data_IF_377444089909
#
_entry.id   IF_377444089909
#
_cell.length_a   1.000
_cell.length_b   1.000
_cell.length_c   1.000
_cell.angle_alpha   90.00
_cell.angle_beta   90.00
_cell.angle_gamma   90.00
#
_symmetry.space_group_name_H-M   'P 1'
#
loop_
_entity.id
_entity.type
_entity.pdbx_description
1 polymer ?
#
# COMPACT_ATOMS: atom_id res chain seq x y z
N UNK A 1 -3.82 23.22 -11.93
CA UNK A 1 -3.63 24.32 -10.97
C UNK A 1 -3.43 22.97 -9.58
N UNK A 2 -2.23 23.91 -9.21
CA UNK A 2 -1.79 22.64 -8.70
C UNK A 2 -1.99 22.98 -6.91
N UNK A 3 -2.76 22.41 -6.49
CA UNK A 3 -3.30 22.44 -5.06
C UNK A 3 -2.16 23.15 -4.35
N UNK A 4 -2.31 24.08 -3.60
CA UNK A 4 -1.85 24.62 -2.37
C UNK A 4 -1.33 24.03 -1.19
N UNK A 5 -0.01 23.42 -0.12
CA UNK A 5 -0.10 22.84 0.66
C UNK A 5 -0.85 22.51 1.73
N UNK A 6 -1.64 23.86 1.86
CA UNK A 6 -2.91 24.26 3.01
C UNK A 6 -4.12 23.36 2.38
N UNK A 7 -4.77 23.92 0.82
CA UNK A 7 -5.94 23.02 0.37
C UNK A 7 -5.57 21.11 0.23
N UNK A 8 -4.64 20.71 0.66
CA UNK A 8 -3.90 19.46 0.30
C UNK A 8 -4.40 19.19 2.29
N UNK A 9 -3.75 19.68 3.06
CA UNK A 9 -3.97 19.14 4.41
C UNK A 9 -5.75 19.63 4.48
N UNK A 10 -6.35 20.83 3.96
CA UNK A 10 -7.82 20.54 3.92
C UNK A 10 -8.60 19.08 3.96
N UNK A 11 -8.00 19.03 2.70
CA UNK A 11 -8.90 17.62 1.86
C UNK A 11 -8.96 16.63 2.80
N UNK A 12 -7.36 16.61 3.24
CA UNK A 12 -6.97 15.24 4.41
C UNK A 12 -7.78 14.99 5.76
N UNK A 13 -8.24 16.59 6.03
CA UNK A 13 -8.86 16.76 7.41
C UNK A 13 -11.03 16.40 6.70
N UNK A 14 -11.18 16.66 5.44
CA UNK A 14 -12.70 16.43 5.50
C UNK A 14 -12.89 15.09 5.65
N UNK A 15 -13.78 15.29 7.02
CA UNK A 15 -14.91 14.20 6.90
C UNK A 15 -15.57 13.28 5.14
N UNK A 16 -15.43 14.09 4.78
CA UNK A 16 -16.19 13.09 3.33
C UNK A 16 -15.05 12.62 2.45
N UNK A 17 -13.90 12.59 2.67
CA UNK A 17 -12.72 11.59 2.48
C UNK A 17 -12.88 10.48 3.22
N UNK A 18 -12.99 9.44 2.64
CA UNK A 18 -12.33 8.00 3.52
C UNK A 18 -11.04 8.06 3.87
N UNK A 19 -11.05 7.30 5.10
CA UNK A 19 -9.84 7.11 5.12
C UNK A 19 -8.27 6.04 4.56
N UNK A 20 -9.36 5.42 3.91
CA UNK A 20 -8.73 4.71 2.96
C UNK A 20 -8.08 5.05 1.39
N UNK A 21 -9.09 6.40 0.84
CA UNK A 21 -8.60 6.89 -0.06
C UNK A 21 -7.56 8.07 0.65
N UNK A 22 -7.42 8.33 1.60
CA UNK A 22 -6.54 9.31 2.54
C UNK A 22 -5.18 8.56 2.39
N UNK A 23 -4.85 7.45 3.00
CA UNK A 23 -4.20 5.97 3.11
C UNK A 23 -3.43 6.31 1.51
N UNK A 24 -4.24 5.53 0.75
CA UNK A 24 -3.78 5.27 -0.53
C UNK A 24 -3.07 6.45 -1.30
N UNK A 25 -3.78 7.58 -1.01
CA UNK A 25 -3.02 9.02 -1.59
C UNK A 25 -1.96 8.84 -1.10
N UNK A 26 -1.66 9.05 0.54
CA UNK A 26 -0.45 9.18 1.11
C UNK A 26 0.59 7.88 0.94
N UNK A 27 0.60 7.08 0.60
CA UNK A 27 0.98 5.93 0.49
C UNK A 27 1.49 6.46 -0.93
N UNK A 28 0.91 6.94 -2.22
CA UNK A 28 1.31 6.61 -3.28
C UNK A 28 2.08 7.98 -3.39
N UNK A 29 2.07 9.12 -2.69
CA UNK A 29 2.76 10.01 -2.48
C UNK A 29 4.16 10.28 -2.17
N UNK A 30 4.35 9.08 -0.87
CA UNK A 30 5.60 8.70 -0.61
C UNK A 30 6.46 7.18 -1.56
N UNK A 31 5.60 7.15 -1.78
CA UNK A 31 6.52 6.30 -3.32
C UNK A 31 6.81 6.92 -4.46
N UNK A 32 6.67 7.79 -4.86
CA UNK A 32 6.81 9.03 -5.69
C UNK A 32 8.31 9.34 -5.15
N UNK A 33 7.67 10.09 -4.01
CA UNK A 33 9.14 10.82 -3.36
C UNK A 33 10.44 9.52 -2.85
N UNK A 34 10.22 8.34 -2.78
CA UNK A 34 11.39 7.37 -3.07
C UNK A 34 11.86 6.83 -4.38
N UNK A 35 11.32 7.67 -4.88
CA UNK A 35 11.35 7.52 -6.74
C UNK A 35 11.13 6.31 -7.16
N UNK A 36 10.07 5.80 -6.69
CA UNK A 36 9.08 4.50 -7.13
C UNK A 36 8.03 5.04 -8.14
N UNK A 37 7.98 4.21 -9.16
CA UNK A 37 6.54 4.53 -10.07
C UNK A 37 5.51 3.53 -8.59
N UNK A 38 4.37 4.32 -9.74
CA UNK A 38 3.52 3.70 -8.67
C UNK A 38 2.15 3.51 -9.39
N UNK A 39 1.51 2.11 -9.05
CA UNK A 39 0.40 1.29 -9.27
C UNK A 39 -0.84 1.47 -8.00
N UNK A 40 -1.86 2.06 -8.63
CA UNK A 40 -3.51 2.27 -7.69
C UNK A 40 -4.10 1.47 -9.00
N UNK A 41 -5.00 0.61 -8.51
CA UNK A 41 -6.81 0.21 -9.25
C UNK A 41 -7.25 1.20 -10.16
N UNK A 42 -7.52 0.96 -11.30
CA UNK A 42 -7.93 1.70 -12.03
C UNK A 42 -9.22 3.14 -11.39
N UNK A 43 -10.04 2.45 -10.70
CA UNK A 43 -11.56 2.94 -10.35
C UNK A 43 -10.86 3.95 -9.12
N UNK A 44 -10.08 4.02 -8.26
CA UNK A 44 -9.06 4.24 -7.37
C UNK A 44 -8.84 5.79 -7.58
N UNK A 45 -7.79 5.57 -8.91
CA UNK A 45 -6.67 6.46 -9.56
C UNK A 45 -8.00 7.15 -9.91
N UNK A 46 -9.11 7.40 -10.52
CA UNK A 46 -10.36 7.86 -10.71
C UNK A 46 -10.75 8.99 -9.47
N UNK A 47 -10.58 8.10 -8.53
CA UNK A 47 -11.31 8.78 -7.00
C UNK A 47 -10.15 9.96 -6.87
N UNK A 48 -8.73 9.15 -6.87
CA UNK A 48 -8.08 10.26 -6.30
C UNK A 48 -7.50 11.31 -6.85
N UNK A 49 -7.68 11.16 -8.17
CA UNK A 49 -7.81 12.52 -8.99
C UNK A 49 -8.63 13.75 -8.93
N UNK A 50 -10.29 12.93 -8.70
CA UNK A 50 -10.95 13.53 -8.56
C UNK A 50 -10.76 14.38 -6.44
N UNK A 51 -10.28 13.80 -5.76
CA UNK A 51 -10.32 14.64 -5.05
C UNK A 51 -8.73 14.69 -4.23
N UNK A 52 -7.60 14.88 -4.66
CA UNK A 52 -6.33 14.88 -4.61
C UNK A 52 -5.98 15.75 -5.72
N UNK A 53 -6.24 15.95 -7.04
CA UNK A 53 -5.58 15.85 -8.39
C UNK A 53 -4.37 15.69 -8.03
N UNK A 54 -4.46 14.10 -7.98
CA UNK A 54 -3.35 13.22 -8.18
C UNK A 54 -3.50 12.06 -9.62
N UNK A 55 -2.07 12.87 -10.45
CA UNK A 55 -2.68 11.12 -11.66
C UNK A 55 -1.24 11.23 -11.94
N UNK A 56 -0.51 10.77 -11.15
CA UNK A 56 0.92 10.27 -10.84
C UNK A 56 1.16 8.71 -11.07
N UNK A 57 -0.05 7.98 -11.40
CA UNK A 57 -0.07 6.42 -11.47
C UNK A 57 0.22 5.93 -12.59
N UNK A 58 1.00 4.47 -12.94
CA UNK A 58 0.92 4.06 -13.82
C UNK A 58 -0.46 4.04 -14.81
N UNK A 59 -0.60 3.90 -15.97
CA UNK A 59 -1.75 3.54 -16.81
C UNK A 59 -1.83 1.73 -16.93
N UNK A 60 -1.05 1.04 -16.57
CA UNK A 60 -1.41 -0.71 -16.98
C UNK A 60 -0.76 -1.02 -16.01
N UNK A 61 -1.06 -2.28 -15.14
CA UNK A 61 -0.55 -3.25 -14.04
C UNK A 61 0.84 -3.37 -14.87
N UNK A 62 1.98 -3.55 -14.35
CA UNK A 62 3.05 -4.08 -15.35
C UNK A 62 3.85 -4.14 -14.29
N UNK A 63 4.22 -6.10 -13.76
CA UNK A 63 4.78 -6.46 -12.83
C UNK A 63 5.96 -7.77 -13.09
N UNK A 64 5.98 -8.26 -14.53
CA UNK A 64 6.68 -8.94 -14.77
C UNK A 64 5.88 -10.35 -14.69
N UNK A 65 5.16 -10.34 -14.66
CA UNK A 65 3.73 -11.42 -13.91
C UNK A 65 3.44 -12.01 -15.36
N UNK A 66 3.22 -13.07 -16.05
CA UNK A 66 2.78 -13.46 -17.17
C UNK A 66 0.90 -13.94 -16.55
N UNK A 67 0.64 -13.28 -16.62
CA UNK A 67 -0.85 -13.41 -16.46
C UNK A 67 -1.22 -14.17 -15.50
N UNK A 68 -2.93 -14.65 -15.19
CA UNK A 68 -3.65 -13.03 -15.34
C UNK A 68 -3.35 -11.84 -14.09
N UNK A 69 -3.44 -11.01 -14.49
CA UNK A 69 -3.03 -9.85 -13.88
C UNK A 69 -4.72 -9.23 -12.98
N UNK A 70 -5.81 -9.49 -13.68
CA UNK A 70 -7.03 -9.27 -12.80
C UNK A 70 -7.08 -9.89 -11.25
N UNK A 71 -5.95 -10.93 -10.99
CA UNK A 71 -6.07 -11.11 -8.97
C UNK A 71 -5.46 -10.15 -8.36
N UNK A 72 -4.27 -9.81 -9.10
CA UNK A 72 -3.69 -8.82 -8.42
C UNK A 72 -3.06 -7.40 -8.64
N UNK A 73 -4.05 -7.06 -9.73
CA UNK A 73 -4.36 -5.47 -10.30
C UNK A 73 -4.82 -4.34 -9.42
N UNK A 74 -5.82 -5.26 -8.48
CA UNK A 74 -6.45 -4.98 -7.27
C UNK A 74 -5.95 -4.82 -6.08
N UNK A 75 -4.90 -4.89 -6.15
CA UNK A 75 -4.17 -4.39 -4.91
C UNK A 75 -3.90 -2.74 -4.67
N UNK A 76 -3.99 -2.32 -3.32
CA UNK A 76 -5.16 -1.39 -3.54
C UNK A 76 -3.08 0.09 -3.55
N UNK A 77 -1.95 -0.38 -3.25
CA UNK A 77 -0.89 0.33 -4.00
C UNK A 77 0.16 -0.94 -4.03
N UNK A 78 1.25 -0.23 -5.16
CA UNK A 78 2.12 -0.94 -5.56
C UNK A 78 3.31 -0.17 -5.66
N UNK A 79 4.48 0.06 -5.24
CA UNK A 79 5.58 0.97 -5.46
C UNK A 79 6.25 -0.77 -6.60
N UNK A 80 6.98 0.44 -7.61
CA UNK A 80 7.59 -0.76 -8.28
C UNK A 80 8.55 0.45 -9.25
N UNK A 81 9.68 -0.61 -10.12
CA UNK A 81 10.66 0.07 -10.58
C UNK A 81 10.37 -0.88 -12.13
N UNK A 82 9.59 -0.33 -13.11
CA UNK A 82 9.26 -1.01 -14.62
C UNK A 82 8.86 -2.18 -14.60
N UNK A 83 9.10 -3.23 -14.27
CA UNK A 83 8.26 -4.78 -14.11
C UNK A 83 8.76 -4.93 -12.86
N UNK A 84 9.17 -4.41 -12.14
CA UNK A 84 10.09 -4.98 -10.61
C UNK A 84 8.93 -4.75 -9.62
N UNK A 85 8.37 -5.59 -8.62
CA UNK A 85 7.59 -4.65 -7.53
C UNK A 85 8.93 -4.80 -6.76
N UNK A 86 8.41 -3.55 -5.60
CA UNK A 86 9.62 -3.05 -4.91
C UNK A 86 8.78 -3.59 -3.46
N UNK A 87 7.35 -2.84 -3.33
CA UNK A 87 6.63 -3.33 -2.03
C UNK A 87 4.95 -3.17 -2.96
N UNK A 88 4.10 -3.76 -2.15
CA UNK A 88 2.65 -4.28 -2.21
C UNK A 88 2.32 -3.78 -0.92
N UNK A 89 1.10 -2.85 -1.16
CA UNK A 89 -0.09 -2.38 0.31
C UNK A 89 -1.12 -2.51 0.18
N UNK A 90 -2.12 -2.88 1.42
CA UNK A 90 -3.23 -3.17 1.19
C UNK A 90 -3.63 -2.20 2.65
N UNK A 91 -4.91 -1.08 1.92
CA UNK A 91 -5.10 -0.25 2.84
C UNK A 91 -6.65 -1.11 3.66
N UNK A 92 -6.79 -1.31 4.68
CA UNK A 92 -7.54 -2.13 5.48
C UNK A 92 -8.80 -1.15 6.38
N UNK A 93 -9.22 -0.40 5.97
CA UNK A 93 -10.41 0.50 6.96
C UNK A 93 -11.48 -0.63 6.92
N UNK A 94 -12.39 -1.33 6.88
CA UNK A 94 -13.77 -2.58 7.01
C UNK A 94 -13.56 -3.58 7.67
N UNK A 95 -14.33 -4.64 7.17
CA UNK A 95 -14.24 -6.28 7.37
C UNK A 95 -13.10 -6.82 5.90
N UNK A 96 -12.69 -6.25 5.58
CA UNK A 96 -12.10 -6.49 4.37
C UNK A 96 -10.66 -7.60 4.37
N UNK A 97 -9.96 -7.37 6.10
CA UNK A 97 -8.74 -8.10 5.96
C UNK A 97 -8.11 -8.90 5.14
N UNK A 98 -8.92 -10.18 5.19
CA UNK A 98 -8.77 -11.49 4.27
C UNK A 98 -9.17 -11.36 3.02
N UNK A 99 -9.76 -10.54 2.56
CA UNK A 99 -9.51 -10.14 0.77
C UNK A 99 -8.36 -9.80 0.23
N UNK A 100 -7.81 -8.68 0.71
CA UNK A 100 -5.99 -8.24 0.62
C UNK A 100 -5.13 -9.36 1.74
N UNK A 101 -5.58 -10.03 2.25
CA UNK A 101 -4.32 -11.05 2.55
C UNK A 101 -4.42 -12.29 0.91
N UNK A 102 -5.99 -12.47 0.92
CA UNK A 102 -5.82 -13.39 -0.66
C UNK A 102 -5.02 -12.67 -1.52
N UNK A 103 -5.35 -11.20 -1.99
CA UNK A 103 -4.65 -10.74 -3.22
C UNK A 103 -3.21 -11.21 -3.07
N UNK A 104 -2.45 -10.68 -1.79
CA UNK A 104 -1.26 -11.08 -1.54
C UNK A 104 -0.51 -12.68 -2.00
N UNK A 105 -1.30 -13.36 -1.36
CA UNK A 105 -1.60 -15.03 -0.96
C UNK A 105 -1.30 -15.25 -2.95
N UNK A 106 -1.77 -14.20 -3.45
CA UNK A 106 -2.26 -14.92 -5.21
C UNK A 106 -0.80 -14.01 -5.87
N UNK A 107 -0.72 -13.11 -5.54
CA UNK A 107 0.79 -12.41 -5.84
C UNK A 107 1.75 -13.16 -5.48
N UNK A 108 1.86 -13.86 -4.28
CA UNK A 108 3.19 -15.01 -4.08
C UNK A 108 3.20 -16.24 -4.81
N UNK A 109 1.74 -16.36 -5.27
CA UNK A 109 1.75 -17.72 -6.17
C UNK A 109 2.19 -17.62 -7.65
N UNK A 110 1.62 -16.24 -7.98
CA UNK A 110 2.17 -15.93 -9.36
C UNK A 110 3.23 -15.13 -9.54
N UNK A 111 4.05 -14.80 -8.44
CA UNK A 111 5.46 -14.09 -8.34
C UNK A 111 6.14 -14.68 -7.25
N UNK A 112 6.75 -16.11 -7.59
CA UNK A 112 7.39 -17.02 -6.30
C UNK A 112 8.56 -16.39 -5.89
N UNK A 113 9.40 -15.96 -6.90
CA UNK A 113 10.61 -16.13 -6.55
C UNK A 113 11.16 -14.73 -6.64
N UNK A 114 10.17 -13.56 -6.25
CA UNK A 114 10.52 -11.97 -5.98
C UNK A 114 9.90 -12.01 -4.43
N UNK A 115 10.91 -11.17 -4.11
CA UNK A 115 11.46 -10.77 -2.27
C UNK A 115 11.18 -9.36 -2.40
N UNK A 116 10.05 -8.80 -2.05
CA UNK A 116 9.56 -7.89 -1.83
C UNK A 116 8.59 -7.48 -0.38
N UNK A 117 8.76 -6.53 0.42
CA UNK A 117 8.00 -6.66 1.32
C UNK A 117 6.19 -6.27 1.39
N UNK A 118 5.20 -7.30 1.78
CA UNK A 118 3.85 -6.62 1.53
C UNK A 118 3.43 -6.17 3.09
N UNK A 119 2.38 -5.01 2.99
CA UNK A 119 2.28 -4.32 4.56
C UNK A 119 0.52 -4.47 4.03
N UNK A 120 0.09 -4.75 5.27
CA UNK A 120 -1.72 -4.60 6.06
C UNK A 120 -1.12 -3.01 6.36
N UNK A 121 -1.74 -2.27 5.80
CA UNK A 121 -2.18 -0.81 5.87
C UNK A 121 -3.70 -0.84 7.14
N UNK A 122 -3.15 -0.58 8.43
CA UNK A 122 -4.47 -0.36 8.92
C UNK A 122 -4.51 0.80 10.22
N UNK A 123 -5.45 0.78 10.82
CA UNK A 123 -5.87 1.46 12.45
C UNK A 123 -5.23 0.19 13.30
N UNK A 124 -4.22 0.81 14.48
CA UNK A 124 -3.65 0.10 15.18
C UNK A 124 -4.39 -1.24 16.14
N UNK A 125 -5.79 -0.54 16.16
CA UNK A 125 -6.87 -1.43 17.04
C UNK A 125 -6.69 -3.12 16.20
N UNK A 126 -6.54 -3.08 14.81
CA UNK A 126 -7.15 -3.84 13.90
C UNK A 126 -5.31 -4.97 13.76
N UNK A 127 -4.61 -4.48 13.85
CA UNK A 127 -3.20 -5.89 14.40
C UNK A 127 -3.66 -6.75 14.71
N UNK A 128 -4.20 -7.23 15.76
CA UNK A 128 -4.54 -8.98 16.10
C UNK A 128 -5.53 -9.60 15.18
N UNK A 129 -6.79 -8.73 14.65
CA UNK A 129 -7.47 -9.60 13.88
C UNK A 129 -6.36 -9.43 12.32
N UNK A 130 -5.43 -9.03 11.86
CA UNK A 130 -4.36 -9.51 10.73
C UNK A 130 -3.48 -10.51 11.28
N UNK A 131 -3.39 -10.76 12.35
CA UNK A 131 -2.00 -11.43 12.90
C UNK A 131 -3.13 -13.05 12.63
N UNK A 132 -4.41 -12.94 13.59
CA UNK A 132 -5.30 -14.24 13.45
C UNK A 132 -5.75 -14.84 11.93
N UNK A 133 -6.11 -13.40 11.24
CA UNK A 133 -5.82 -13.82 9.70
C UNK A 133 -4.67 -14.97 9.25
N UNK A 134 -3.50 -14.08 9.14
CA UNK A 134 -2.49 -14.97 8.92
C UNK A 134 -2.41 -16.17 9.22
N UNK A 135 -2.90 -16.30 10.73
CA UNK A 135 -2.83 -18.09 10.88
C UNK A 135 -4.15 -19.33 10.29
N UNK A 136 -4.78 -18.64 9.45
CA UNK A 136 -5.27 -19.44 8.75
C UNK A 136 -4.58 -20.44 8.00
N UNK A 137 -4.97 -21.96 7.50
CA UNK A 137 -4.09 -22.54 6.95
C UNK A 137 -3.60 -22.26 5.68
N UNK A 138 -4.12 -21.84 5.12
CA UNK A 138 -4.50 -21.20 3.77
C UNK A 138 -2.90 -20.51 3.75
N UNK A 139 -2.91 -19.27 4.37
CA UNK A 139 -2.00 -18.34 4.31
C UNK A 139 -0.89 -19.16 5.27
N UNK A 140 -0.74 -20.00 6.14
CA UNK A 140 0.49 -20.58 6.57
C UNK A 140 0.96 -21.38 5.46
N UNK A 141 0.48 -22.11 4.54
CA UNK A 141 0.95 -23.45 3.56
C UNK A 141 2.04 -22.25 2.60
N UNK A 142 1.77 -21.06 2.38
CA UNK A 142 2.22 -19.97 1.67
C UNK A 142 3.49 -19.38 2.39
N UNK A 143 3.50 -19.57 3.63
CA UNK A 143 3.97 -18.74 4.76
C UNK A 143 3.98 -17.56 4.51
N UNK A 144 3.24 -17.55 4.68
CA UNK A 144 2.45 -15.47 4.09
C UNK A 144 2.95 -14.54 4.98
N UNK A 145 3.03 -14.98 6.55
CA UNK A 145 3.25 -14.48 7.60
C UNK A 145 4.90 -13.81 7.52
N UNK A 146 5.65 -14.94 6.79
CA UNK A 146 6.95 -14.01 6.85
C UNK A 146 7.20 -13.15 5.43
N UNK A 147 6.66 -12.70 4.94
CA UNK A 147 6.31 -11.72 3.63
C UNK A 147 5.57 -10.51 4.14
N UNK A 148 4.79 -10.65 5.04
CA UNK A 148 3.04 -9.72 5.24
C UNK A 148 3.92 -9.06 6.49
N UNK A 149 3.66 -7.91 6.73
CA UNK A 149 4.40 -6.93 7.88
C UNK A 149 2.86 -5.84 7.76
N UNK A 150 2.39 -5.48 9.30
CA UNK A 150 1.84 -4.18 9.74
C UNK A 150 2.13 -2.86 9.76
N UNK A 151 1.30 -2.07 9.21
CA UNK A 151 1.81 -1.13 9.03
C UNK A 151 0.27 0.01 9.94
N UNK A 152 0.89 0.45 10.98
CA UNK A 152 -0.14 1.14 11.08
C UNK A 152 -0.58 2.69 10.58
N UNK A 153 -2.03 3.21 10.45
CA UNK A 153 -2.35 4.54 9.85
C UNK A 153 -1.34 5.30 10.78
N UNK A 154 -0.72 5.45 12.00
CA UNK A 154 -0.06 6.50 12.24
C UNK A 154 1.04 6.10 11.81
N UNK A 155 1.49 5.40 11.82
CA UNK A 155 3.25 5.05 11.18
C UNK A 155 3.23 6.08 10.03
N UNK A 156 1.89 5.67 9.35
CA UNK A 156 2.02 5.81 7.81
C UNK A 156 2.32 7.93 7.77
N UNK A 157 1.33 8.23 8.82
CA UNK A 157 1.11 9.37 8.81
C UNK A 157 2.46 10.17 9.48
N UNK A 158 2.86 9.39 10.55
CA UNK A 158 4.19 9.99 11.24
C UNK A 158 5.35 9.98 9.60
N UNK A 159 5.65 9.04 9.10
CA UNK A 159 6.25 8.86 7.82
C UNK A 159 6.23 9.98 6.96
N UNK A 160 5.06 10.35 6.36
CA UNK A 160 4.46 10.87 5.68
C UNK A 160 4.63 12.63 5.88
N UNK A 161 4.72 12.89 7.41
CA UNK A 161 4.83 14.12 7.56
C UNK A 161 6.13 14.47 7.91
N UNK A 162 7.09 13.39 8.39
CA UNK A 162 8.67 13.67 8.23
C UNK A 162 9.17 13.86 7.30
N UNK A 163 8.88 13.18 6.08
CA UNK A 163 9.16 13.11 4.28
C UNK A 163 8.54 14.37 3.81
N UNK A 164 7.56 15.30 4.56
CA UNK A 164 6.81 15.93 4.00
C UNK A 164 7.97 17.36 3.54
N UNK A 165 8.72 17.78 4.55
CA UNK A 165 9.75 18.53 4.21
C UNK A 165 11.17 18.32 3.67
N UNK A 166 11.07 16.94 3.37
CA UNK A 166 12.28 16.57 2.93
C UNK A 166 12.70 16.39 1.44
N UNK A 167 13.53 16.51 0.72
CA UNK A 167 13.76 16.18 -0.74
C UNK A 167 14.19 14.85 -0.93
N UNK A 168 14.59 14.20 -0.19
CA UNK A 168 15.32 12.94 -0.36
C UNK A 168 14.94 12.04 1.05
N UNK A 169 15.98 10.73 0.32
CA UNK A 169 16.10 9.88 1.61
C UNK A 169 15.21 8.94 1.99
N UNK A 170 14.02 8.91 1.62
CA UNK A 170 13.01 7.71 1.95
C UNK A 170 13.05 6.88 0.76
N UNK A 171 13.07 5.57 1.31
CA UNK A 171 12.88 4.43 0.49
C UNK A 171 12.41 2.84 1.09
N UNK A 172 12.46 1.83 0.64
CA UNK A 172 11.56 0.85 0.77
C UNK A 172 12.08 0.22 2.30
N UNK A 173 13.50 0.50 2.56
CA UNK A 173 14.18 -0.33 4.23
C UNK A 173 13.68 0.53 5.10
N UNK A 174 13.28 1.96 5.15
CA UNK A 174 13.12 2.71 6.09
C UNK A 174 11.77 2.07 6.45
N UNK A 175 10.80 2.36 5.46
CA UNK A 175 9.04 2.03 5.37
C UNK A 175 9.15 0.35 6.23
N UNK A 176 10.12 -0.41 5.54
CA UNK A 176 9.93 -1.74 6.30
C UNK A 176 10.77 -2.37 7.45
N UNK A 177 11.71 -1.14 7.82
CA UNK A 177 12.04 -0.55 9.05
C UNK A 177 11.07 -0.63 10.35
N UNK A 178 10.07 0.59 10.16
CA UNK A 178 9.23 1.33 10.42
C UNK A 178 8.27 0.21 10.33
N UNK A 179 7.60 -0.64 9.88
CA UNK A 179 6.63 -1.89 9.99
C UNK A 179 6.82 -3.11 10.77
N UNK A 180 6.06 -3.46 11.39
CA UNK A 180 5.63 -5.02 12.81
C UNK A 180 5.57 -6.20 12.12
N UNK A 181 6.38 -7.19 12.47
CA UNK A 181 6.26 -8.10 12.02
C UNK A 181 5.05 -9.14 12.82
N UNK A 182 4.18 -9.37 12.04
CA UNK A 182 2.92 -10.19 12.59
C UNK A 182 3.27 -11.43 13.97
N UNK A 183 3.56 -12.22 13.14
CA UNK A 183 3.97 -13.76 13.89
C UNK A 183 5.19 -13.98 13.56
N UNK A 184 6.18 -14.37 15.21
CA UNK A 184 7.78 -14.87 15.26
C UNK A 184 7.82 -15.88 14.67
#
# INVERSE_FOLDING_TARGET
MELEPEDVDELIASPEVSDHAKMQWKLARLGLKAGERIWIPAADQTRLRKLFDFDQCDRQFTAGIDLPHSYVENIDVVWKQEFRIDAAYEVENSTAIYSGLLRFADLTILAPNTIYPMFIVAQTARKGQVRDQLRRPAFRQLKLADKVRFLSYETVDEIDEFFSGAASGLNIDLVNGKAEALVP
#
